data_IF_270614471890
#
_entry.id   IF_270614471890
#
_cell.length_a   1.000
_cell.length_b   1.000
_cell.length_c   1.000
_cell.angle_alpha   90.00
_cell.angle_beta   90.00
_cell.angle_gamma   90.00
#
_symmetry.space_group_name_H-M   'P 1'
#
loop_
_entity.id
_entity.type
_entity.pdbx_description
1 polymer ?
#
# COMPACT_ATOMS: atom_id res chain seq x y z
N UNK A 1 12.08 9.54 15.85
CA UNK A 1 12.17 8.06 16.18
C UNK A 1 12.41 7.52 14.79
N UNK A 2 13.55 7.14 13.96
CA UNK A 2 13.64 6.38 12.64
C UNK A 2 12.91 5.16 12.66
N UNK A 3 11.02 5.36 12.44
CA UNK A 3 10.05 4.65 11.79
C UNK A 3 10.60 3.90 10.68
N UNK A 4 10.97 2.82 10.96
CA UNK A 4 11.97 1.62 9.26
C UNK A 4 11.04 0.92 8.95
N UNK A 5 9.95 0.54 7.78
CA UNK A 5 9.07 -0.12 7.32
C UNK A 5 9.05 -1.61 8.28
N UNK A 6 8.66 -2.25 9.14
CA UNK A 6 8.72 -3.25 9.31
C UNK A 6 8.64 -4.43 8.61
N UNK A 7 10.06 -5.63 8.40
CA UNK A 7 10.17 -6.66 7.95
C UNK A 7 9.16 -7.43 7.56
N UNK A 8 8.22 -7.75 8.75
CA UNK A 8 7.37 -9.04 8.43
C UNK A 8 8.02 -10.34 9.02
N UNK A 9 7.19 -11.38 8.84
CA UNK A 9 7.67 -13.06 8.66
C UNK A 9 7.63 -13.25 6.62
N UNK A 10 8.45 -13.36 6.40
CA UNK A 10 8.61 -14.09 5.17
C UNK A 10 7.95 -15.00 4.64
N UNK A 11 6.60 -15.75 3.94
CA UNK A 11 6.26 -16.92 3.43
C UNK A 11 6.85 -17.19 2.73
N UNK A 12 7.69 -16.78 1.55
CA UNK A 12 8.25 -17.47 0.00
C UNK A 12 8.53 -16.34 -0.64
N UNK A 13 9.19 -15.94 -1.63
CA UNK A 13 9.23 -15.68 -2.72
C UNK A 13 8.22 -16.35 -4.14
N UNK A 14 7.86 -15.37 -4.72
CA UNK A 14 7.00 -16.08 -5.77
C UNK A 14 7.36 -15.16 -7.01
N UNK A 15 6.73 -15.16 -8.19
CA UNK A 15 6.66 -14.46 -9.44
C UNK A 15 6.03 -14.98 -10.48
N UNK A 16 4.92 -13.90 -10.33
CA UNK A 16 3.38 -14.48 -10.73
C UNK A 16 2.95 -12.55 -11.25
N UNK A 17 1.68 -12.20 -12.17
CA UNK A 17 1.20 -11.33 -12.16
C UNK A 17 0.47 -10.62 -10.79
N UNK A 18 0.36 -9.22 -10.93
CA UNK A 18 0.10 -8.13 -9.14
C UNK A 18 -1.35 -8.75 -9.05
N UNK A 19 -2.18 -9.62 -10.16
CA UNK A 19 -3.62 -9.57 -10.45
C UNK A 19 -3.34 -11.02 -9.48
N UNK A 20 -2.81 -11.61 -9.48
CA UNK A 20 -2.07 -13.01 -8.61
C UNK A 20 -2.35 -12.68 -7.10
N UNK A 21 -1.64 -11.72 -6.77
CA UNK A 21 -1.76 -11.68 -5.42
C UNK A 21 -3.01 -10.68 -4.81
N UNK A 22 -4.17 -10.43 -5.30
CA UNK A 22 -5.44 -9.60 -4.91
C UNK A 22 -5.94 -10.94 -4.52
N UNK A 23 -6.11 -12.47 -4.99
CA UNK A 23 -7.23 -13.45 -5.49
C UNK A 23 -6.76 -14.60 -4.34
N UNK A 24 -5.03 -13.94 -4.43
CA UNK A 24 -4.52 -15.13 -2.78
C UNK A 24 -4.02 -14.46 -1.46
N UNK A 25 -4.56 -13.08 -1.13
CA UNK A 25 -4.55 -12.35 -0.17
C UNK A 25 -5.39 -12.17 0.41
N UNK A 26 -6.92 -12.64 0.20
CA UNK A 26 -8.20 -12.73 0.90
C UNK A 26 -8.07 -12.85 2.49
N UNK A 27 -7.53 -13.41 3.30
CA UNK A 27 -7.15 -13.11 4.79
C UNK A 27 -5.66 -12.80 4.76
N UNK A 28 -4.90 -11.95 4.28
CA UNK A 28 -3.68 -11.77 4.49
C UNK A 28 -3.74 -10.72 5.14
N UNK A 29 -2.95 -10.34 6.28
CA UNK A 29 -2.58 -9.12 6.87
C UNK A 29 -1.06 -8.61 6.88
N UNK A 30 -0.46 -7.95 5.90
CA UNK A 30 0.99 -7.92 5.99
C UNK A 30 1.46 -7.01 4.80
N UNK A 31 3.15 -7.13 4.32
CA UNK A 31 3.56 -6.35 3.38
C UNK A 31 3.79 -7.29 1.93
N UNK A 32 3.62 -6.71 0.85
CA UNK A 32 3.75 -7.82 0.04
C UNK A 32 5.36 -6.82 -0.62
N UNK A 33 6.33 -7.29 -0.52
CA UNK A 33 7.90 -6.70 -1.02
C UNK A 33 7.76 -7.09 -3.03
N UNK A 34 7.57 -6.26 -3.76
CA UNK A 34 7.79 -6.17 -4.86
C UNK A 34 9.58 -5.81 -5.20
N UNK A 35 10.09 -6.91 -6.32
CA UNK A 35 10.72 -6.51 -7.20
C UNK A 35 10.78 -6.65 -8.63
N UNK A 36 11.00 -5.72 -9.45
CA UNK A 36 11.29 -5.27 -10.95
C UNK A 36 12.61 -5.14 -10.67
N UNK A 37 12.85 -5.49 -12.24
CA UNK A 37 14.17 -5.46 -12.23
C UNK A 37 15.18 -4.16 -12.41
N UNK A 38 14.78 -2.95 -12.41
CA UNK A 38 15.50 -1.60 -11.66
C UNK A 38 14.76 -1.45 -10.71
N UNK A 39 13.79 -2.07 -10.24
CA UNK A 39 13.10 -1.02 -8.71
C UNK A 39 12.65 -2.28 -7.89
N UNK A 40 12.66 -1.52 -6.71
CA UNK A 40 11.31 -2.33 -5.16
C UNK A 40 10.47 -1.52 -5.33
N UNK A 41 9.41 -2.03 -4.63
CA UNK A 41 8.41 -1.34 -3.79
C UNK A 41 7.82 -2.62 -2.73
N UNK A 42 6.42 -1.69 -2.54
CA UNK A 42 6.07 -2.75 -1.49
C UNK A 42 4.61 -2.38 -1.56
N UNK A 43 3.18 -3.28 -1.11
CA UNK A 43 1.59 -2.59 -1.08
C UNK A 43 1.50 -3.44 0.24
N UNK A 44 0.66 -2.49 0.59
CA UNK A 44 0.30 -3.27 2.28
C UNK A 44 -0.71 -3.76 1.95
N UNK A 45 -1.43 -4.88 2.59
CA UNK A 45 -2.30 -5.69 2.14
C UNK A 45 -3.49 -6.09 3.70
N UNK A 46 -4.38 -5.75 3.69
CA UNK A 46 -5.43 -5.56 5.41
C UNK A 46 -6.44 -6.72 4.65
N UNK A 47 -6.82 -7.79 5.30
CA UNK A 47 -8.22 -8.21 4.61
C UNK A 47 -7.97 -8.71 3.65
N UNK A 48 -7.05 -9.14 2.57
CA UNK A 48 -7.10 -8.85 1.14
C UNK A 48 -7.49 -7.33 0.43
N UNK A 49 -7.31 -6.29 0.87
CA UNK A 49 -7.34 -5.24 0.49
C UNK A 49 -6.02 -4.36 0.78
N UNK A 50 -5.63 -3.82 -0.52
CA UNK A 50 -4.37 -3.35 -0.51
C UNK A 50 -3.95 -1.48 0.01
N UNK A 51 -4.26 -1.44 0.63
CA UNK A 51 -4.35 0.00 2.06
C UNK A 51 -3.12 0.79 1.39
N UNK A 52 -1.61 0.62 0.90
CA UNK A 52 -0.85 2.05 0.30
C UNK A 52 -0.02 0.74 -0.93
N UNK A 53 0.17 1.86 -1.62
CA UNK A 53 1.55 1.02 -2.76
C UNK A 53 2.50 1.73 -2.77
N UNK A 54 3.67 1.97 -2.66
CA UNK A 54 4.79 2.93 -3.13
C UNK A 54 5.80 1.75 -3.78
N UNK A 55 6.27 2.04 -4.73
CA UNK A 55 7.34 1.99 -5.86
C UNK A 55 8.70 2.64 -6.26
N UNK A 56 9.54 2.40 -5.87
CA UNK A 56 10.76 2.96 -6.26
C UNK A 56 11.66 2.65 -7.14
N UNK A 57 11.72 3.11 -8.17
CA UNK A 57 12.86 2.69 -9.72
C UNK A 57 14.47 4.11 -9.84
N UNK A 58 15.21 3.66 -9.28
CA UNK A 58 16.47 4.54 -9.26
C UNK A 58 15.85 5.97 -8.50
N UNK A 59 15.93 6.97 -9.30
CA UNK A 59 15.72 8.54 -8.50
C UNK A 59 14.31 8.71 -8.32
N UNK A 60 13.20 7.83 -9.14
CA UNK A 60 11.59 8.13 -8.77
C UNK A 60 11.40 7.22 -7.81
N UNK A 61 10.12 8.15 -6.98
CA UNK A 61 9.26 6.86 -6.50
C UNK A 61 8.20 7.08 -6.98
N UNK A 62 6.79 5.98 -6.97
CA UNK A 62 5.86 6.20 -7.21
C UNK A 62 5.47 5.72 -6.17
N UNK A 63 3.74 6.36 -5.47
CA UNK A 63 2.88 6.15 -4.85
C UNK A 63 1.64 6.08 -4.93
N UNK A 64 0.66 5.56 -4.40
CA UNK A 64 -0.41 5.01 -4.66
C UNK A 64 -1.01 4.62 -6.03
N UNK A 65 -2.07 5.13 -6.86
CA UNK A 65 -2.70 4.62 -7.72
C UNK A 65 -1.35 5.09 -8.51
N UNK A 66 -0.53 5.79 -8.65
CA UNK A 66 0.75 5.70 -9.92
C UNK A 66 1.48 4.35 -10.08
N UNK A 67 1.92 4.44 -8.37
CA UNK A 67 2.64 2.82 -7.95
C UNK A 67 1.73 1.66 -8.53
N UNK A 68 0.14 1.67 -8.25
CA UNK A 68 -0.37 0.66 -8.51
C UNK A 68 -0.94 0.16 -10.26
N UNK A 69 -0.99 1.26 -10.69
CA UNK A 69 -0.82 1.59 -12.17
C UNK A 69 0.61 0.73 -12.48
N UNK A 70 1.54 1.37 -12.41
CA UNK A 70 2.99 0.56 -13.14
C UNK A 70 3.13 -1.08 -12.19
N UNK A 71 2.89 -1.31 -11.20
CA UNK A 71 3.19 -2.80 -10.90
C UNK A 71 1.93 -3.59 -11.86
N UNK A 72 0.64 -2.76 -11.95
CA UNK A 72 -0.29 -3.61 -12.97
C UNK A 72 -0.18 -4.00 -14.61
N UNK A 73 1.02 -2.74 -14.69
CA UNK A 73 1.16 -2.94 -16.26
C UNK A 73 2.74 -3.44 -16.51
N UNK A 74 2.93 -4.48 -15.53
CA UNK A 74 4.10 -5.75 -15.57
C UNK A 74 3.57 -6.94 -15.56
N UNK A 75 4.07 -7.65 -16.55
CA UNK A 75 3.33 -9.01 -17.16
C UNK A 75 3.34 -10.23 -16.28
N UNK A 76 4.55 -9.65 -14.96
CA UNK A 76 5.07 -10.48 -13.91
C UNK A 76 5.86 -9.84 -12.87
N UNK A 77 5.92 -9.88 -11.83
CA UNK A 77 6.67 -9.16 -10.87
C UNK A 77 7.46 -10.76 -9.83
N UNK A 78 8.42 -10.39 -9.46
CA UNK A 78 8.84 -11.05 -8.64
C UNK A 78 8.15 -10.68 -7.19
N UNK A 79 7.59 -11.16 -6.50
CA UNK A 79 7.00 -10.42 -4.82
C UNK A 79 7.39 -11.31 -4.12
N UNK A 80 7.32 -11.10 -2.54
CA UNK A 80 7.83 -11.90 -1.48
C UNK A 80 6.19 -11.28 -0.60
N UNK A 81 5.62 -12.22 0.02
CA UNK A 81 4.55 -11.97 1.06
C UNK A 81 5.56 -12.12 2.35
N UNK A 82 5.46 -10.97 2.71
CA UNK A 82 5.65 -11.08 4.80
C UNK A 82 4.35 -10.93 5.26
N UNK A 83 3.81 -11.27 5.98
CA UNK A 83 2.80 -11.42 6.93
C UNK A 83 3.64 -11.11 8.22
N UNK A 84 2.79 -9.69 8.61
CA UNK A 84 2.61 -9.05 9.98
C UNK A 84 1.71 -9.44 10.78
N UNK A 85 1.99 -8.98 12.09
CA UNK A 85 0.90 -9.21 13.22
C UNK A 85 0.12 -7.39 12.94
N UNK A 86 -0.13 -7.22 13.61
CA UNK A 86 -1.57 -6.46 14.26
C UNK A 86 -0.71 -4.89 14.40
N UNK A 87 0.00 -5.10 15.30
CA UNK A 87 1.18 -3.83 15.53
C UNK A 87 2.19 -3.73 14.68
N UNK A 88 2.62 -4.97 14.04
CA UNK A 88 3.44 -4.21 12.76
C UNK A 88 2.59 -3.69 11.73
N UNK A 89 1.83 -4.02 11.45
CA UNK A 89 0.59 -3.16 10.79
C UNK A 89 1.16 -2.28 10.58
N UNK A 90 0.31 -1.62 11.86
CA UNK A 90 -0.40 -0.37 12.85
C UNK A 90 1.26 0.52 12.49
N UNK A 91 2.36 -0.39 12.87
CA UNK A 91 3.71 0.75 12.38
C UNK A 91 4.35 0.91 10.76
N UNK A 92 3.59 -0.10 9.82
CA UNK A 92 3.77 0.13 8.84
C UNK A 92 3.05 1.76 8.05
N UNK A 93 1.67 1.48 8.57
CA UNK A 93 0.61 2.30 8.21
C UNK A 93 1.01 3.23 9.09
N UNK A 94 1.58 3.88 9.71
CA UNK A 94 2.16 4.89 10.43
C UNK A 94 3.29 5.25 9.15
N UNK A 95 4.70 4.49 9.53
CA UNK A 95 5.67 4.68 8.25
C UNK A 95 5.21 5.36 7.52
N UNK A 96 4.08 4.91 6.31
CA UNK A 96 3.34 5.54 5.42
C UNK A 96 2.47 6.62 5.35
N UNK A 97 2.28 6.86 6.21
CA UNK A 97 1.41 8.50 6.45
C UNK A 97 3.14 9.58 6.85
N UNK A 98 3.44 9.44 7.47
CA UNK A 98 5.13 9.67 7.91
C UNK A 98 5.96 9.91 6.29
N UNK A 99 5.61 9.31 5.46
CA UNK A 99 6.47 9.50 4.17
C UNK A 99 5.67 9.85 3.39
N UNK A 100 4.47 10.45 3.48
CA UNK A 100 3.74 10.63 2.17
C UNK A 100 3.43 9.57 1.47
N UNK A 101 2.98 8.50 1.64
CA UNK A 101 2.63 7.44 1.00
C UNK A 101 1.04 7.05 1.48
N UNK A 102 -0.09 7.73 0.61
CA UNK A 102 -1.10 7.20 0.39
C UNK A 102 -1.85 6.09 1.06
N UNK A 103 -2.17 5.64 2.32
CA UNK A 103 -2.91 4.99 2.76
C UNK A 103 -4.44 4.75 2.66
N UNK A 104 -4.89 3.92 1.82
CA UNK A 104 -6.32 3.76 2.03
C UNK A 104 -6.81 2.81 3.41
N UNK A 105 -7.93 3.76 4.03
CA UNK A 105 -7.88 3.18 4.98
C UNK A 105 -9.37 2.96 4.99
N UNK A 106 -10.13 1.54 4.50
CA UNK A 106 -11.44 1.37 4.44
C UNK A 106 -12.32 1.63 5.83
N UNK A 107 -11.79 1.43 6.67
CA UNK A 107 -12.40 1.40 8.55
C UNK A 107 -12.04 2.39 9.00
N UNK A 108 -11.04 3.89 7.94
CA UNK A 108 -11.37 5.18 8.49
C UNK A 108 -12.90 5.66 8.01
N UNK A 109 -13.73 6.01 9.32
CA UNK A 109 -14.95 6.66 8.87
C UNK A 109 -14.70 7.94 8.11
N UNK A 110 -15.07 8.22 6.84
CA UNK A 110 -15.33 9.32 6.43
C UNK A 110 -14.93 10.27 7.31
N UNK A 111 -14.50 11.39 7.82
CA UNK A 111 -14.36 12.48 8.94
C UNK A 111 -15.81 13.31 7.52
N UNK A 112 -16.95 13.36 7.85
CA UNK A 112 -17.90 13.86 7.44
C UNK A 112 -17.15 15.69 7.46
N UNK A 113 -16.91 15.93 6.16
CA UNK A 113 -16.31 17.26 5.48
C UNK A 113 -17.94 18.06 5.78
N UNK A 114 -18.08 19.03 6.96
CA UNK A 114 -19.23 19.61 6.95
C UNK A 114 -19.48 20.47 5.39
N UNK A 115 -20.36 19.62 4.86
CA UNK A 115 -20.69 21.06 3.65
C UNK A 115 -20.24 22.29 3.46
N UNK A 116 -19.83 22.89 2.16
CA UNK A 116 -19.35 24.10 2.38
C UNK A 116 -20.64 25.04 2.96
N UNK A 117 -20.44 26.02 3.75
CA UNK A 117 -21.36 26.81 4.13
C UNK A 117 -22.19 27.65 2.81
N UNK A 118 -23.45 27.38 2.81
CA UNK A 118 -24.32 27.68 1.24
C UNK A 118 -24.25 29.01 1.95
N UNK A 119 -23.64 29.91 1.00
CA UNK A 119 -23.11 31.75 0.85
C UNK A 119 -25.10 31.57 0.11
N UNK A 120 -26.00 32.23 1.01
CA UNK A 120 -26.95 32.81 0.67
C UNK A 120 -26.98 33.98 0.07
N UNK A 121 -27.44 34.20 -1.11
CA UNK A 121 -27.67 34.93 -2.27
C UNK A 121 -28.36 36.53 -1.13
N UNK A 122 -27.37 37.62 -1.37
CA UNK A 122 -28.16 38.83 -0.93
C UNK A 122 -29.10 39.02 -1.36
N UNK A 123 -30.27 39.49 -0.38
CA UNK A 123 -31.42 39.92 -0.91
C UNK A 123 -31.31 41.82 -1.29
#
# INVERSE_FOLDING_TARGET
MTTTLPEGTSLGMMEAPLSWVYSHTARFLGKVRIFVQEGEGFMLIRRGEALAYCFRHGSITLRGNAAKEYLLSQDAVKFSLCKYTEEEFDRAAAWCRDHGVPVHDPDRPIRDIPPPPTRAPPA
#
